data_IF_548212008113
#
_entry.id   IF_548212008113
#
_cell.length_a   1.000
_cell.length_b   1.000
_cell.length_c   1.000
_cell.angle_alpha   90.00
_cell.angle_beta   90.00
_cell.angle_gamma   90.00
#
_symmetry.space_group_name_H-M   'P 1'
#
loop_
_entity.id
_entity.type
_entity.pdbx_description
1 polymer ?
#
# COMPACT_ATOMS: atom_id res chain seq x y z
N UNK A 1 -36.95 22.41 -5.38
CA UNK A 1 -35.43 21.64 -5.05
C UNK A 1 -34.89 21.52 -4.53
N UNK A 2 -34.63 20.98 -3.44
CA UNK A 2 -33.94 20.80 -1.93
C UNK A 2 -32.64 20.32 -2.19
N UNK A 3 -31.62 20.77 -2.29
CA UNK A 3 -30.43 20.19 -2.30
C UNK A 3 -30.16 19.13 -1.01
N UNK A 4 -30.00 18.14 -0.80
CA UNK A 4 -29.48 17.10 -0.11
C UNK A 4 -28.03 17.16 0.50
N UNK A 5 -27.66 18.23 1.08
CA UNK A 5 -26.30 17.51 1.66
C UNK A 5 -25.77 16.57 1.96
N UNK A 6 -25.05 15.86 1.85
CA UNK A 6 -24.63 14.37 1.90
C UNK A 6 -23.89 15.39 3.41
N UNK A 7 -23.93 15.29 4.26
CA UNK A 7 -23.00 15.58 5.72
C UNK A 7 -22.60 13.89 5.83
N UNK A 8 -21.34 13.67 5.26
CA UNK A 8 -21.09 12.64 5.76
C UNK A 8 -19.79 13.23 6.91
N UNK A 9 -20.28 12.59 8.19
CA UNK A 9 -19.67 12.34 9.34
C UNK A 9 -18.64 10.95 9.33
N UNK A 10 -17.42 11.28 8.53
CA UNK A 10 -16.57 10.61 8.49
C UNK A 10 -15.38 10.12 9.72
N UNK A 11 -16.74 9.27 10.88
CA UNK A 11 -15.47 8.92 11.51
C UNK A 11 -13.97 8.57 10.89
N UNK A 12 -12.79 9.36 10.80
CA UNK A 12 -11.49 8.50 10.22
C UNK A 12 -10.45 7.98 11.31
N UNK A 13 -10.69 6.56 11.21
CA UNK A 13 -9.99 5.82 11.86
C UNK A 13 -8.16 6.84 11.80
N UNK A 14 -7.99 6.82 13.50
CA UNK A 14 -6.64 7.41 13.23
C UNK A 14 -5.50 6.23 11.96
N UNK A 15 -4.74 7.22 11.50
CA UNK A 15 -3.60 6.41 10.58
C UNK A 15 -2.60 5.74 11.84
N UNK A 16 -2.10 4.75 11.16
CA UNK A 16 -1.26 3.60 11.72
C UNK A 16 0.25 4.33 11.24
N UNK A 17 0.95 3.56 12.02
CA UNK A 17 2.36 3.75 11.55
C UNK A 17 2.50 2.09 10.73
N UNK A 18 2.91 2.34 9.83
CA UNK A 18 3.07 0.98 8.74
C UNK A 18 4.99 0.49 8.69
N UNK A 19 4.58 -0.82 8.85
CA UNK A 19 5.95 -1.42 8.78
C UNK A 19 6.80 -1.29 7.43
N UNK A 20 7.52 -1.31 7.21
CA UNK A 20 8.32 -1.07 5.64
C UNK A 20 9.88 -1.40 5.43
N UNK A 21 10.12 -1.61 4.61
CA UNK A 21 11.70 -1.96 4.31
C UNK A 21 12.22 -0.77 3.54
N UNK A 22 13.36 -0.64 3.64
CA UNK A 22 13.48 0.36 2.59
C UNK A 22 15.22 -0.33 2.12
N UNK A 23 14.98 -0.04 0.87
CA UNK A 23 16.51 -0.06 0.02
C UNK A 23 17.24 1.18 -0.84
N UNK A 24 18.42 1.54 -0.01
CA UNK A 24 18.94 3.40 -0.45
C UNK A 24 19.60 2.95 -1.29
N UNK A 25 19.72 3.63 -2.86
CA UNK A 25 21.02 3.82 -3.60
C UNK A 25 22.76 4.43 -2.43
N UNK A 26 23.22 3.76 -3.95
CA UNK A 26 24.79 3.76 -3.19
C UNK A 26 25.12 5.72 -2.97
N UNK A 27 25.48 6.00 -1.83
CA UNK A 27 25.83 7.55 -1.94
C UNK A 27 26.65 8.21 -3.40
N UNK A 28 27.26 7.64 -4.05
CA UNK A 28 27.95 7.64 -5.20
C UNK A 28 27.01 8.25 -6.23
N UNK A 29 25.91 6.87 -6.25
CA UNK A 29 25.18 6.92 -7.36
C UNK A 29 23.68 7.98 -7.37
N UNK A 30 23.72 8.97 -6.40
CA UNK A 30 22.55 9.57 -6.27
C UNK A 30 22.46 10.96 -7.11
N UNK A 31 21.22 10.67 -8.22
CA UNK A 31 21.78 12.08 -9.27
C UNK A 31 21.03 13.64 -8.56
N UNK A 32 22.20 14.67 -8.64
CA UNK A 32 22.25 15.62 -8.13
C UNK A 32 20.62 16.56 -8.15
N UNK A 33 20.03 15.82 -9.23
CA UNK A 33 18.61 16.51 -9.60
C UNK A 33 17.87 15.65 -9.99
N UNK A 34 16.78 15.32 -9.45
CA UNK A 34 15.94 14.35 -9.48
C UNK A 34 14.57 14.91 -9.28
N UNK A 35 13.20 14.39 -10.53
CA UNK A 35 12.15 15.27 -9.80
C UNK A 35 10.97 14.32 -8.68
N UNK A 36 11.80 13.58 -9.05
CA UNK A 36 11.33 11.94 -8.03
C UNK A 36 11.94 11.89 -7.09
N UNK A 37 11.33 12.18 -5.51
CA UNK A 37 12.76 11.86 -4.36
C UNK A 37 12.62 10.51 -3.96
N UNK A 38 11.83 9.57 -4.05
CA UNK A 38 11.81 7.99 -3.47
C UNK A 38 10.62 7.53 -4.43
N UNK A 39 10.46 6.23 -4.21
CA UNK A 39 9.52 4.83 -4.72
C UNK A 39 8.52 4.66 -3.54
N UNK A 40 7.55 4.77 -3.66
CA UNK A 40 6.96 4.07 -2.14
C UNK A 40 6.12 2.68 -3.08
N UNK A 41 6.06 1.70 -2.62
CA UNK A 41 5.33 0.21 -3.18
C UNK A 41 4.54 -0.14 -2.25
N UNK A 42 3.10 -0.57 -2.69
CA UNK A 42 1.57 -0.68 -1.84
C UNK A 42 1.43 -1.95 -2.52
N UNK A 43 1.68 -3.43 -2.03
CA UNK A 43 1.33 -4.77 -2.28
C UNK A 43 -0.66 -4.86 -1.92
N UNK A 44 -0.85 -6.14 -2.84
CA UNK A 44 -2.26 -5.72 -3.45
C UNK A 44 -2.45 -6.74 -1.93
N UNK A 45 -4.09 -7.08 -2.02
CA UNK A 45 -4.44 -8.29 -0.93
C UNK A 45 -3.68 -9.39 -0.63
N UNK A 46 -3.75 -9.92 0.66
CA UNK A 46 -3.02 -10.90 1.24
C UNK A 46 -1.03 -10.83 0.62
N UNK A 47 -0.74 -9.67 0.29
CA UNK A 47 0.51 -9.47 0.04
C UNK A 47 1.37 -9.38 1.37
N UNK A 48 2.59 -9.12 1.54
CA UNK A 48 3.50 -7.90 2.32
C UNK A 48 4.72 -7.18 1.27
N UNK A 49 5.36 -6.51 2.33
CA UNK A 49 6.48 -5.61 1.60
C UNK A 49 7.33 -6.57 1.06
N UNK A 50 7.56 -8.02 1.63
CA UNK A 50 8.22 -8.91 0.91
C UNK A 50 8.12 -9.33 -0.21
N UNK A 51 6.75 -9.28 -0.66
CA UNK A 51 6.38 -9.70 -2.31
C UNK A 51 7.30 -8.59 -3.14
N UNK A 52 7.77 -7.61 -3.13
CA UNK A 52 8.23 -6.36 -4.04
C UNK A 52 9.78 -6.29 -3.14
N UNK A 53 10.27 -7.10 -2.70
CA UNK A 53 11.76 -6.99 -2.11
C UNK A 53 12.84 -7.28 -3.59
N UNK A 54 12.77 -8.21 -4.29
CA UNK A 54 13.74 -8.62 -5.37
C UNK A 54 13.45 -7.40 -6.35
N UNK A 55 12.64 -6.53 -6.88
CA UNK A 55 12.09 -5.94 -7.71
C UNK A 55 12.76 -4.44 -6.86
N UNK A 56 12.78 -4.65 -5.84
CA UNK A 56 12.84 -3.14 -4.84
C UNK A 56 14.46 -3.35 -4.87
N UNK A 57 15.44 -4.10 -5.12
CA UNK A 57 16.64 -4.30 -5.38
C UNK A 57 17.09 -4.09 -6.48
N UNK A 58 16.44 -4.25 -8.05
CA UNK A 58 16.70 -4.48 -8.77
C UNK A 58 16.49 -2.25 -9.29
N UNK A 59 15.41 -2.00 -9.09
CA UNK A 59 14.54 -0.61 -9.13
C UNK A 59 15.53 0.32 -8.77
N UNK A 60 16.14 -0.08 -6.83
CA UNK A 60 16.98 0.86 -6.64
C UNK A 60 18.59 1.18 -7.15
N UNK A 61 18.83 0.35 -8.22
CA UNK A 61 20.37 0.16 -9.03
C UNK A 61 19.90 0.54 -10.58
N UNK A 62 18.65 0.61 -10.60
CA UNK A 62 18.57 1.63 -12.11
C UNK A 62 18.02 3.18 -12.22
N UNK A 63 17.41 3.13 -10.67
CA UNK A 63 16.90 5.00 -10.82
C UNK A 63 17.91 5.27 -9.66
N UNK A 64 18.72 4.89 -9.18
CA UNK A 64 19.21 5.35 -8.12
C UNK A 64 18.37 6.57 -6.48
N UNK A 65 17.38 5.66 -6.18
CA UNK A 65 16.39 6.48 -5.63
C UNK A 65 16.19 5.77 -4.48
N UNK A 66 16.22 6.09 -3.08
CA UNK A 66 15.66 5.16 -2.22
C UNK A 66 14.51 4.48 -2.50
N UNK A 67 14.08 2.97 -2.17
CA UNK A 67 12.78 2.63 -2.44
C UNK A 67 12.17 2.32 -1.17
N UNK A 68 10.82 2.22 -1.06
CA UNK A 68 10.23 2.18 0.18
C UNK A 68 9.11 1.22 -0.57
N UNK A 69 8.98 -0.17 0.42
CA UNK A 69 8.09 -1.13 0.60
C UNK A 69 7.51 -1.34 1.84
N UNK A 70 6.16 -0.98 1.71
CA UNK A 70 5.29 -1.04 2.57
C UNK A 70 4.26 -2.18 3.00
N UNK A 71 4.48 -2.92 4.25
CA UNK A 71 3.14 -3.75 4.66
C UNK A 71 1.76 -2.70 4.86
N UNK A 72 0.73 -2.79 4.04
CA UNK A 72 -0.28 -1.85 4.47
C UNK A 72 -0.98 -2.44 5.73
N UNK A 73 -1.91 -1.96 6.66
CA UNK A 73 -2.44 -1.97 7.44
C UNK A 73 -3.12 -3.50 7.52
N UNK A 74 -3.49 -4.69 8.57
CA UNK A 74 -3.66 -5.48 8.48
C UNK A 74 -3.00 -6.76 8.05
N UNK A 75 -2.20 -6.25 7.20
CA UNK A 75 -0.95 -7.42 6.79
C UNK A 75 0.66 -7.39 6.89
N UNK A 76 1.30 -8.39 7.13
CA UNK A 76 2.94 -8.94 7.48
C UNK A 76 2.93 -8.71 9.14
N UNK A 77 4.08 -7.48 9.07
CA UNK A 77 4.46 -6.58 10.30
C UNK A 77 3.56 -5.60 10.76
N UNK A 78 2.84 -4.81 9.78
CA UNK A 78 2.19 -3.62 10.43
C UNK A 78 0.90 -3.82 11.08
N UNK A 79 0.58 -2.75 12.28
CA UNK A 79 -0.46 -3.25 12.84
C UNK A 79 -1.89 -3.44 12.41
N UNK A 80 -2.78 -4.06 13.52
CA UNK A 80 -4.33 -4.55 13.37
C UNK A 80 -5.03 -3.30 13.42
N UNK A 81 -6.13 -3.23 12.36
CA UNK A 81 -7.57 -1.97 12.97
C UNK A 81 -8.66 -2.91 12.62
N UNK A 82 -9.54 -2.49 12.99
CA UNK A 82 -11.04 -2.84 12.77
C UNK A 82 -11.65 -2.39 11.11
N UNK A 83 -11.04 -1.87 10.90
CA UNK A 83 -11.50 -0.86 9.86
C UNK A 83 -10.27 -1.17 8.53
N UNK A 84 -10.38 -0.86 7.33
CA UNK A 84 -9.09 -1.44 6.41
C UNK A 84 -10.35 -0.96 4.96
N UNK A 85 -10.44 0.33 5.31
CA UNK A 85 -10.75 0.86 4.06
C UNK A 85 -9.74 1.44 2.91
N UNK A 86 -10.43 1.87 1.54
CA UNK A 86 -9.03 2.57 0.79
C UNK A 86 -8.58 3.56 1.65
N UNK A 87 -9.65 4.54 2.16
CA UNK A 87 -9.38 6.07 3.02
C UNK A 87 -8.20 5.90 4.10
N UNK A 88 -9.05 4.72 5.15
CA UNK A 88 -8.19 4.68 6.24
C UNK A 88 -6.79 4.04 5.67
N UNK A 89 -6.21 3.64 4.73
CA UNK A 89 -5.01 2.96 4.07
C UNK A 89 -4.39 4.23 3.26
N UNK A 90 -5.61 5.00 2.72
CA UNK A 90 -4.68 6.04 2.31
C UNK A 90 -3.63 7.17 3.50
N UNK A 91 -4.74 7.27 4.33
CA UNK A 91 -4.47 8.09 5.45
C UNK A 91 -3.00 7.21 6.13
N UNK A 92 -3.10 6.14 6.38
CA UNK A 92 -1.98 5.66 6.79
C UNK A 92 -0.56 5.78 5.88
N UNK A 93 -0.55 5.84 4.44
CA UNK A 93 0.61 6.15 3.49
C UNK A 93 0.94 7.65 3.88
N UNK A 94 -0.46 8.60 4.02
CA UNK A 94 -0.09 10.16 3.79
C UNK A 94 0.95 10.29 5.08
N UNK A 95 0.53 9.60 6.43
CA UNK A 95 1.14 9.59 7.53
C UNK A 95 2.46 9.26 7.56
N UNK A 96 3.00 7.90 6.50
CA UNK A 96 3.96 7.57 6.20
C UNK A 96 5.05 8.78 5.20
N UNK A 97 4.72 9.54 4.87
CA UNK A 97 5.00 10.73 4.06
C UNK A 97 5.28 11.43 4.78
N UNK A 98 4.40 12.08 5.62
CA UNK A 98 4.76 12.76 6.71
C UNK A 98 5.94 12.41 7.86
N UNK A 99 5.49 11.21 8.62
CA UNK A 99 6.86 10.65 9.64
C UNK A 99 8.21 10.86 8.28
N UNK A 100 8.69 10.28 7.45
CA UNK A 100 9.36 9.87 6.87
C UNK A 100 10.25 11.59 5.90
N UNK A 101 9.24 12.51 5.91
CA UNK A 101 9.49 13.54 5.67
C UNK A 101 9.80 13.66 4.04
N UNK A 102 8.81 12.44 3.59
CA UNK A 102 8.97 12.74 1.95
C UNK A 102 7.54 13.32 0.87
N UNK A 103 8.60 13.66 0.18
CA UNK A 103 7.45 14.62 -1.25
C UNK A 103 7.97 13.93 -2.55
N UNK A 104 7.21 14.85 -3.63
CA UNK A 104 7.46 14.02 -4.65
C UNK A 104 7.64 13.00 -4.97
N UNK A 105 6.98 12.07 -4.30
CA UNK A 105 7.26 10.57 -4.42
C UNK A 105 6.27 9.86 -5.59
N UNK A 106 7.05 8.78 -6.44
CA UNK A 106 6.28 8.02 -7.12
C UNK A 106 5.73 6.88 -6.23
N UNK A 107 4.78 7.08 -6.15
CA UNK A 107 3.47 6.27 -5.42
C UNK A 107 3.13 4.95 -6.25
N UNK A 108 3.60 3.79 -5.86
CA UNK A 108 3.25 2.61 -6.94
C UNK A 108 2.09 1.41 -5.99
N UNK A 109 1.34 0.92 -6.67
CA UNK A 109 0.44 0.50 -5.72
C UNK A 109 -0.23 -0.85 -7.11
N UNK A 110 0.03 -1.87 -6.50
CA UNK A 110 -0.51 -3.18 -7.21
C UNK A 110 -2.28 -3.60 -6.35
N UNK A 111 -2.81 -4.15 -7.28
CA UNK A 111 -3.99 -4.28 -6.97
C UNK A 111 -4.56 -3.43 -5.77
N UNK A 112 -5.28 -4.01 -4.98
CA UNK A 112 -5.43 -3.70 -3.43
C UNK A 112 -4.45 -2.23 -3.24
N UNK A 113 -3.56 -2.31 -3.46
CA UNK A 113 -2.47 -1.29 -3.30
C UNK A 113 -2.79 -0.02 -4.51
N UNK A 114 -3.07 -0.60 -5.19
CA UNK A 114 -3.84 0.28 -6.67
C UNK A 114 -4.73 1.59 -6.32
N UNK A 115 -5.66 0.61 -5.67
CA UNK A 115 -6.89 1.30 -5.08
C UNK A 115 -6.69 2.43 -3.95
N UNK A 116 -5.78 1.43 -3.21
CA UNK A 116 -5.00 2.87 -2.39
C UNK A 116 -4.67 4.04 -2.45
N UNK A 117 -3.92 3.57 -3.46
CA UNK A 117 -2.80 4.77 -4.05
C UNK A 117 -3.61 5.45 -4.70
N UNK A 118 -4.31 5.17 -5.76
CA UNK A 118 -5.69 5.96 -6.82
C UNK A 118 -6.37 6.88 -5.55
N UNK A 119 -6.83 6.35 -4.51
CA UNK A 119 -7.64 6.91 -3.39
C UNK A 119 -6.69 7.98 -3.04
N UNK A 120 -5.78 7.96 -2.51
CA UNK A 120 -4.81 8.99 -1.96
C UNK A 120 -4.53 10.31 -3.55
N UNK A 121 -4.62 9.70 -4.66
CA UNK A 121 -4.07 10.92 -5.30
C UNK A 121 -4.94 11.79 -5.69
N UNK A 122 -6.13 10.95 -5.67
CA UNK A 122 -8.13 11.65 -5.42
C UNK A 122 -8.03 12.49 -4.70
N UNK A 123 -7.17 12.58 -3.35
CA UNK A 123 -7.51 13.40 -2.80
C UNK A 123 -7.50 14.74 -2.38
N UNK A 124 -8.48 15.88 -2.71
CA UNK A 124 -8.46 16.99 -2.90
C UNK A 124 -7.55 17.75 -1.83
N UNK A 125 -7.45 17.37 -0.52
CA UNK A 125 -6.62 17.82 0.31
C UNK A 125 -5.26 17.48 0.59
N UNK A 126 -4.40 16.11 -0.69
CA UNK A 126 -3.27 16.22 -0.56
C UNK A 126 -2.40 17.15 -1.28
N UNK A 127 -1.50 17.67 -0.35
CA UNK A 127 -0.55 18.54 -0.91
C UNK A 127 0.09 18.02 -2.23
N UNK A 128 0.13 19.25 -3.09
CA UNK A 128 0.25 19.41 -4.46
C UNK A 128 1.72 18.36 -4.88
N UNK A 129 2.96 19.19 -3.41
CA UNK A 129 3.87 18.54 -3.75
C UNK A 129 4.63 16.94 -3.36
N UNK A 130 3.09 15.93 -2.96
CA UNK A 130 3.27 14.75 -2.29
C UNK A 130 3.96 13.84 -3.18
N UNK A 131 2.90 14.03 -4.35
CA UNK A 131 3.19 12.70 -5.46
C UNK A 131 4.14 13.52 -6.38
N UNK A 132 5.25 12.82 -7.20
CA UNK A 132 5.38 13.11 -8.49
C UNK A 132 4.19 12.40 -9.71
N UNK A 133 4.40 10.92 -9.36
CA UNK A 133 3.73 9.74 -9.99
C UNK A 133 3.33 9.17 -9.63
N UNK A 134 2.18 8.62 -9.95
CA UNK A 134 1.14 7.33 -9.74
C UNK A 134 1.29 6.53 -10.44
N UNK A 135 1.27 4.81 -10.54
CA UNK A 135 1.98 3.91 -11.00
C UNK A 135 0.64 2.79 -10.78
N UNK A 136 -0.14 2.64 -11.15
CA UNK A 136 -1.44 1.46 -10.47
C UNK A 136 -1.17 0.34 -11.85
N UNK A 137 -0.88 -0.61 -10.02
CA UNK A 137 -0.67 -2.34 -11.38
C UNK A 137 -2.15 -2.90 -11.39
N UNK A 138 -2.45 -3.74 -12.36
CA UNK A 138 -3.05 -4.41 -12.45
C UNK A 138 -4.74 -3.79 -11.74
N UNK A 139 -4.95 -2.59 -11.92
CA UNK A 139 -6.46 -1.83 -11.25
C UNK A 139 -6.43 -0.89 -11.99
N UNK A 140 -8.19 -1.10 -11.74
CA UNK A 140 -8.54 0.04 -12.21
C UNK A 140 -9.25 0.97 -11.62
N UNK A 141 -9.39 2.46 -11.82
CA UNK A 141 -10.38 3.27 -11.12
C UNK A 141 -11.44 3.00 -10.45
N UNK A 142 -12.12 2.14 -11.64
CA UNK A 142 -13.65 2.21 -11.66
C UNK A 142 -13.75 1.20 -10.42
N UNK A 143 -15.44 1.12 -9.66
CA UNK A 143 -16.20 0.29 -8.66
C UNK A 143 -16.28 -1.11 -9.08
N UNK A 144 -15.91 -2.10 -8.49
CA UNK A 144 -15.95 -3.39 -9.20
C UNK A 144 -16.29 -4.60 -7.68
N UNK A 145 -16.97 -5.44 -7.90
CA UNK A 145 -16.98 -6.48 -6.90
C UNK A 145 -15.81 -7.10 -6.83
N UNK A 146 -15.58 -7.57 -5.41
CA UNK A 146 -14.09 -8.46 -5.01
C UNK A 146 -14.56 -9.96 -5.88
N UNK A 147 -13.40 -10.33 -6.74
CA UNK A 147 -13.42 -11.83 -7.14
C UNK A 147 -14.03 -13.11 -6.25
N UNK A 148 -15.10 -13.61 -6.08
CA UNK A 148 -15.21 -14.49 -5.32
C UNK A 148 -13.93 -15.58 -5.09
N UNK A 149 -13.05 -15.83 -5.68
CA UNK A 149 -11.74 -16.63 -5.39
C UNK A 149 -11.26 -15.71 -4.30
N UNK A 150 -10.99 -14.66 -3.58
CA UNK A 150 -10.64 -13.65 -2.69
C UNK A 150 -11.52 -14.19 -1.51
N UNK A 151 -12.66 -14.56 -1.35
CA UNK A 151 -13.52 -14.88 -0.64
C UNK A 151 -13.31 -16.13 -0.03
N UNK A 152 -13.05 -17.28 -1.19
CA UNK A 152 -12.77 -18.79 -0.80
C UNK A 152 -11.45 -18.83 -0.36
N UNK A 153 -10.42 -17.82 -0.67
CA UNK A 153 -9.06 -17.88 0.12
C UNK A 153 -9.08 -17.43 1.35
N UNK A 154 -9.82 -16.37 2.10
CA UNK A 154 -10.34 -15.97 3.28
C UNK A 154 -10.79 -17.38 3.94
N UNK A 155 -11.61 -18.03 3.25
CA UNK A 155 -12.19 -19.48 3.92
C UNK A 155 -10.81 -20.35 4.71
N UNK A 156 -10.49 -20.70 3.37
CA UNK A 156 -9.40 -21.33 3.12
C UNK A 156 -8.27 -20.76 4.18
N UNK A 157 -8.01 -19.73 4.80
CA UNK A 157 -6.78 -19.08 5.63
C UNK A 157 -7.25 -19.21 7.17
N UNK A 158 -9.03 -19.28 7.38
CA UNK A 158 -9.48 -19.47 8.76
C UNK A 158 -9.54 -20.78 9.04
N UNK A 159 -9.76 -21.72 7.62
CA UNK A 159 -9.11 -23.40 8.29
C UNK A 159 -8.44 -23.65 8.55
N UNK A 160 -6.88 -23.28 8.10
CA UNK A 160 -5.74 -23.83 8.08
C UNK A 160 -5.24 -23.14 9.59
N UNK A 161 -5.69 -21.90 10.08
CA UNK A 161 -5.24 -20.99 11.22
C UNK A 161 -6.11 -21.96 12.34
N UNK A 162 -7.48 -22.40 12.05
CA UNK A 162 -8.23 -23.19 12.98
C UNK A 162 -6.94 -24.47 13.16
N UNK A 163 -6.47 -25.27 12.70
CA UNK A 163 -6.09 -26.41 12.27
C UNK A 163 -4.61 -26.51 12.84
N UNK A 164 -3.97 -25.08 13.11
CA UNK A 164 -2.77 -24.67 13.66
C UNK A 164 -1.78 -25.47 13.33
N UNK A 165 -1.91 -25.71 11.68
CA UNK A 165 -1.13 -26.51 10.58
C UNK A 165 0.62 -25.78 10.98
N UNK A 166 1.40 -26.82 11.20
CA UNK A 166 3.01 -26.24 11.35
C UNK A 166 3.64 -26.05 10.05
N UNK A 167 3.35 -26.32 9.18
CA UNK A 167 4.35 -26.41 7.70
C UNK A 167 2.98 -26.44 6.47
N UNK A 168 4.11 -25.58 5.62
CA UNK A 168 3.08 -25.35 4.13
C UNK A 168 2.65 -26.48 3.77
N UNK A 169 3.21 -27.62 3.92
CA UNK A 169 3.07 -28.84 3.18
C UNK A 169 1.42 -29.40 3.63
N UNK A 170 1.53 -29.37 4.90
CA UNK A 170 0.43 -29.65 5.86
C UNK A 170 -0.98 -28.63 5.21
N UNK A 171 -0.68 -27.06 5.07
CA UNK A 171 -1.87 -26.56 4.69
C UNK A 171 -2.53 -26.77 3.51
N UNK A 172 -1.39 -27.25 2.42
CA UNK A 172 -1.61 -27.72 1.15
C UNK A 172 -2.83 -28.49 0.74
N UNK A 173 -2.91 -29.45 1.72
CA UNK A 173 -3.98 -30.80 2.30
C UNK A 173 -5.28 -30.24 2.56
N UNK A 174 -5.34 -28.90 3.23
CA UNK A 174 -6.78 -28.73 3.43
C UNK A 174 -7.35 -28.07 2.21
#
# INVERSE_FOLDING_TARGET
>A
TASRAFSTSRTTCKPLELAHEVFEPSPSDRPMFQKTSALVICHGLYGSKQNWRSLAKAMVKEFALPIYTLDMRNHGSSPHADTMTYLDMAGDIEKFFSDKQLSNVTLIGHSMGGKVAQTMALNPRLPSHALSHLISVDMTPAAGPISPEFMRYARCMVEINKEQVQSRSEADKI
#
